data_IF_603686451981
#
_entry.id   IF_603686451981
#
_cell.length_a   1.000
_cell.length_b   1.000
_cell.length_c   1.000
_cell.angle_alpha   90.00
_cell.angle_beta   90.00
_cell.angle_gamma   90.00
#
_symmetry.space_group_name_H-M   'P 1'
#
loop_
_entity.id
_entity.type
_entity.pdbx_description
1 polymer ?
#
# COMPACT_ATOMS: atom_id res chain seq x y z
N UNK A 1 26.23 -9.59 25.98
CA UNK A 1 25.73 -10.19 25.13
C UNK A 1 25.99 -9.34 23.80
N UNK A 2 26.43 -8.87 22.39
CA UNK A 2 25.81 -8.15 21.76
C UNK A 2 24.45 -7.91 21.76
N UNK A 3 23.63 -6.90 21.43
CA UNK A 3 22.40 -7.12 21.00
C UNK A 3 22.13 -7.87 19.68
N UNK A 4 21.37 -8.51 19.18
CA UNK A 4 20.49 -8.83 17.60
C UNK A 4 20.43 -7.37 16.87
N UNK A 5 21.90 -7.80 15.91
CA UNK A 5 21.42 -6.30 14.70
C UNK A 5 19.92 -6.36 14.73
N UNK A 6 18.93 -7.38 14.05
CA UNK A 6 18.13 -6.88 13.56
C UNK A 6 16.96 -6.32 14.27
N UNK A 7 17.13 -6.57 15.97
CA UNK A 7 16.21 -6.13 17.02
C UNK A 7 16.46 -4.61 17.49
N UNK A 8 17.74 -4.26 17.37
CA UNK A 8 18.18 -2.88 16.99
C UNK A 8 18.17 -2.40 16.03
N UNK A 9 17.90 -2.56 14.73
CA UNK A 9 17.61 -1.83 13.69
C UNK A 9 16.26 -1.59 13.67
N UNK A 10 15.15 -2.75 14.27
CA UNK A 10 13.57 -2.67 14.25
C UNK A 10 13.86 -1.71 15.11
N UNK A 11 14.08 -1.73 16.37
CA UNK A 11 13.73 -0.63 17.85
C UNK A 11 14.49 0.69 17.02
N UNK A 12 15.39 1.42 16.13
CA UNK A 12 15.46 2.38 15.32
C UNK A 12 14.54 2.63 14.65
N UNK A 13 13.80 1.46 13.84
CA UNK A 13 12.63 2.36 13.03
C UNK A 13 10.87 2.58 14.16
N UNK A 14 11.05 1.79 14.85
CA UNK A 14 10.16 2.09 15.91
C UNK A 14 10.55 3.68 16.77
N UNK A 15 11.33 3.53 17.22
CA UNK A 15 12.07 4.93 18.00
C UNK A 15 12.01 6.65 17.35
N UNK A 16 12.21 5.95 15.92
CA UNK A 16 12.16 7.03 15.00
C UNK A 16 10.61 7.86 14.72
N UNK A 17 9.73 6.94 14.49
CA UNK A 17 7.96 6.93 14.64
C UNK A 17 7.45 7.08 16.05
N UNK A 18 8.26 7.38 16.92
CA UNK A 18 7.74 7.84 18.62
C UNK A 18 7.18 6.75 18.56
N UNK A 19 7.66 5.57 18.19
CA UNK A 19 6.95 4.15 18.99
C UNK A 19 7.98 3.52 20.00
N UNK A 20 7.95 2.67 20.30
CA UNK A 20 8.53 1.61 21.29
C UNK A 20 8.36 -0.34 20.91
N UNK A 21 6.78 -0.36 20.13
CA UNK A 21 6.58 -1.20 19.54
C UNK A 21 5.88 -1.33 18.45
N UNK A 22 5.74 -2.44 17.68
CA UNK A 22 4.67 -2.23 16.33
C UNK A 22 3.15 -2.03 16.61
N UNK A 23 2.47 -1.18 15.63
CA UNK A 23 1.57 -0.17 16.16
C UNK A 23 0.18 -0.84 15.66
N UNK A 24 0.52 -1.87 14.51
CA UNK A 24 -0.66 -2.39 13.58
C UNK A 24 -0.60 -1.32 12.27
N UNK A 25 -0.08 -0.41 12.47
CA UNK A 25 -0.03 0.40 11.19
C UNK A 25 0.44 -0.31 10.47
N UNK A 26 0.06 0.02 8.87
CA UNK A 26 0.92 -0.63 7.42
C UNK A 26 2.17 -0.40 7.84
N UNK A 27 2.97 -1.37 6.69
CA UNK A 27 4.21 -1.11 7.14
C UNK A 27 5.20 0.18 6.62
N UNK A 28 4.79 0.56 5.15
CA UNK A 28 4.89 1.66 4.70
C UNK A 28 5.19 2.84 5.78
N UNK A 29 4.17 3.01 6.26
CA UNK A 29 3.65 3.82 7.59
C UNK A 29 4.86 4.48 8.23
N UNK A 30 6.00 3.16 8.42
CA UNK A 30 6.69 3.33 9.67
C UNK A 30 8.31 3.90 8.47
N UNK A 31 8.20 4.28 7.30
CA UNK A 31 8.92 5.35 6.71
C UNK A 31 10.59 5.30 6.78
N UNK A 32 10.52 4.07 6.08
CA UNK A 32 12.00 3.16 6.31
C UNK A 32 13.37 4.46 5.71
N UNK A 33 14.08 4.65 6.20
CA UNK A 33 15.17 5.28 5.80
C UNK A 33 16.37 4.85 4.79
N UNK A 34 16.46 5.52 3.69
CA UNK A 34 17.65 4.67 3.02
C UNK A 34 18.55 4.07 3.28
N UNK A 35 19.39 4.45 4.93
CA UNK A 35 20.30 3.92 5.69
C UNK A 35 19.77 2.87 6.31
N UNK A 36 18.60 2.57 6.86
CA UNK A 36 17.86 1.54 7.48
C UNK A 36 17.33 0.45 6.76
N UNK A 37 16.99 0.21 5.41
CA UNK A 37 16.54 -0.08 4.48
C UNK A 37 17.78 -1.04 3.53
N UNK A 38 19.29 -0.18 3.49
CA UNK A 38 20.58 -0.75 3.59
C UNK A 38 20.86 -1.76 4.78
N UNK A 39 20.85 -1.34 5.84
CA UNK A 39 21.21 -2.33 6.90
C UNK A 39 20.18 -3.34 6.79
N UNK A 40 19.10 -3.52 6.74
CA UNK A 40 17.97 -4.56 6.32
C UNK A 40 18.26 -5.89 5.74
N UNK A 41 18.87 -5.12 4.22
CA UNK A 41 19.09 -5.80 3.49
C UNK A 41 20.80 -6.48 3.48
N UNK A 42 21.88 -6.02 4.31
CA UNK A 42 22.82 -6.48 4.65
C UNK A 42 22.84 -7.34 5.57
N UNK A 43 22.17 -7.30 6.36
CA UNK A 43 21.60 -7.73 7.38
C UNK A 43 20.93 -9.32 7.04
N UNK A 44 20.03 -9.22 6.67
CA UNK A 44 19.18 -10.43 5.70
C UNK A 44 19.70 -11.59 5.07
N UNK A 45 20.84 -10.53 4.31
CA UNK A 45 21.99 -11.35 3.17
C UNK A 45 22.89 -12.48 4.39
N UNK A 46 23.38 -11.68 5.26
CA UNK A 46 24.26 -12.09 5.98
C UNK A 46 23.33 -13.58 6.88
N UNK A 47 22.46 -13.32 7.28
CA UNK A 47 21.43 -14.17 8.20
C UNK A 47 21.10 -15.10 6.97
N UNK A 48 20.39 -15.20 5.98
CA UNK A 48 19.66 -15.65 4.67
C UNK A 48 20.89 -16.95 4.64
N UNK A 49 22.07 -16.84 5.26
CA UNK A 49 23.34 -18.16 4.97
C UNK A 49 22.58 -19.70 6.39
N UNK A 50 21.95 -18.92 7.37
CA UNK A 50 21.93 -19.67 8.43
C UNK A 50 20.41 -20.43 7.69
N UNK A 51 19.34 -19.80 7.20
CA UNK A 51 18.54 -20.05 6.95
C UNK A 51 18.55 -21.76 5.71
N UNK A 52 19.33 -21.73 4.80
CA UNK A 52 19.81 -22.75 3.84
C UNK A 52 19.91 -24.23 4.89
N UNK A 53 20.47 -24.34 5.86
CA UNK A 53 20.83 -25.32 6.26
C UNK A 53 20.33 -26.00 7.13
N UNK A 54 18.80 -25.61 7.82
CA UNK A 54 18.42 -26.63 8.36
C UNK A 54 18.02 -25.88 9.72
N UNK A 55 18.46 -24.71 10.38
CA UNK A 55 18.41 -23.97 11.76
C UNK A 55 17.48 -23.55 11.28
N UNK A 56 17.34 -23.39 13.37
CA UNK A 56 16.35 -22.38 13.71
C UNK A 56 16.59 -20.92 13.28
N UNK A 57 15.69 -20.55 12.82
CA UNK A 57 15.32 -19.24 12.12
C UNK A 57 15.59 -18.01 13.02
N UNK A 58 16.52 -17.20 12.76
CA UNK A 58 17.55 -16.20 13.64
C UNK A 58 16.02 -15.58 14.10
N UNK A 59 16.41 -15.07 15.36
CA UNK A 59 15.30 -14.42 15.93
C UNK A 59 15.18 -13.04 15.37
N UNK A 60 13.66 -12.44 15.21
CA UNK A 60 13.52 -11.28 14.20
C UNK A 60 13.84 -10.99 12.64
N UNK A 61 14.04 -12.37 12.30
CA UNK A 61 14.22 -12.48 10.79
C UNK A 61 12.90 -12.07 10.11
N UNK A 62 11.90 -12.86 10.55
CA UNK A 62 10.42 -13.01 9.69
C UNK A 62 9.99 -10.99 9.68
N UNK A 63 10.21 -10.47 11.17
CA UNK A 63 9.87 -9.59 11.12
C UNK A 63 10.24 -8.16 10.16
N UNK A 64 11.65 -8.01 10.51
CA UNK A 64 13.00 -7.43 9.32
C UNK A 64 12.73 -8.07 7.89
N UNK A 65 12.12 -9.82 7.77
CA UNK A 65 11.94 -9.73 6.18
C UNK A 65 10.65 -8.90 5.72
N UNK A 66 9.58 -8.97 6.65
CA UNK A 66 8.27 -8.34 5.96
C UNK A 66 8.86 -6.90 6.06
N UNK A 67 9.24 -5.93 6.92
CA UNK A 67 9.67 -4.63 6.38
C UNK A 67 10.51 -4.77 5.19
N UNK A 68 11.54 -5.67 5.23
CA UNK A 68 12.25 -5.36 3.92
C UNK A 68 11.45 -5.49 2.54
N UNK A 69 10.95 -6.79 2.55
CA UNK A 69 10.23 -7.09 1.58
C UNK A 69 8.79 -5.68 1.01
N UNK A 70 8.08 -4.91 1.83
CA UNK A 70 7.54 -4.36 1.47
C UNK A 70 8.63 -2.90 1.44
N UNK A 71 9.46 -2.34 1.71
CA UNK A 71 10.35 -1.61 1.43
C UNK A 71 10.98 -1.88 0.11
N UNK A 72 11.26 -3.09 -0.53
CA UNK A 72 11.76 -3.29 -1.74
C UNK A 72 10.54 -3.36 -2.74
N UNK A 73 9.46 -3.49 -2.38
CA UNK A 73 8.37 -2.90 -3.39
C UNK A 73 8.19 -1.79 -3.77
N UNK A 74 8.21 -1.02 -2.29
CA UNK A 74 7.80 0.50 -2.69
C UNK A 74 9.18 1.20 -3.45
N UNK A 75 10.06 0.43 -3.19
CA UNK A 75 11.54 1.18 -4.03
C UNK A 75 12.27 0.76 -5.34
N UNK A 76 11.24 -0.53 -5.65
CA UNK A 76 12.53 -1.39 -6.56
C UNK A 76 11.39 -1.68 -7.59
N UNK A 77 9.57 -1.49 -7.40
CA UNK A 77 8.62 -2.01 -7.99
C UNK A 77 8.40 -0.60 -9.28
N UNK A 78 8.94 -0.86 -10.57
CA UNK A 78 7.98 -0.09 -11.59
C UNK A 78 7.19 -0.17 -12.45
N UNK A 79 7.39 -1.36 -12.99
CA UNK A 79 6.09 -2.24 -13.84
C UNK A 79 5.85 -4.12 -13.56
N UNK A 80 5.23 -4.28 -14.30
CA UNK A 80 4.30 -5.77 -14.60
C UNK A 80 4.33 -6.29 -13.09
N UNK A 81 3.90 -7.50 -12.54
CA UNK A 81 3.94 -8.01 -11.17
C UNK A 81 5.24 -8.78 -10.88
N UNK A 82 4.88 -7.73 -9.34
CA UNK A 82 6.38 -8.26 -8.66
C UNK A 82 6.17 -10.10 -8.15
N UNK A 83 7.41 -10.81 -8.54
CA UNK A 83 7.39 -12.25 -7.66
C UNK A 83 8.28 -11.89 -6.63
N UNK A 84 7.96 -13.32 -6.03
CA UNK A 84 9.31 -13.41 -4.61
C UNK A 84 10.19 -13.32 -5.54
N UNK A 85 11.09 -14.14 -6.47
CA UNK A 85 12.28 -13.85 -6.97
C UNK A 85 12.86 -13.15 -6.88
N UNK A 86 12.29 -11.80 -7.28
CA UNK A 86 12.54 -10.14 -7.36
C UNK A 86 13.27 -9.74 -6.22
N UNK A 87 12.09 -10.26 -5.38
CA UNK A 87 12.72 -10.19 -3.61
C UNK A 87 13.63 -10.67 -3.18
N UNK A 88 13.45 -11.94 -3.44
CA UNK A 88 14.55 -13.38 -2.98
C UNK A 88 15.73 -13.02 -3.56
N UNK A 89 16.28 -12.83 -4.87
CA UNK A 89 17.29 -12.51 -5.40
C UNK A 89 17.91 -10.77 -5.05
N UNK A 90 17.34 -10.32 -4.62
CA UNK A 90 18.17 -8.96 -3.87
C UNK A 90 18.75 -9.31 -2.58
N UNK A 91 17.83 -10.35 -1.93
CA UNK A 91 18.51 -11.00 -0.38
C UNK A 91 19.50 -11.98 -0.81
N UNK A 92 20.00 -12.27 -2.15
CA UNK A 92 20.76 -13.45 -2.36
C UNK A 92 20.36 -14.85 -1.78
N UNK A 93 18.86 -15.05 -1.69
CA UNK A 93 18.53 -16.03 -1.38
C UNK A 93 18.02 -16.87 -2.22
N UNK A 94 18.64 -17.22 -3.10
CA UNK A 94 17.93 -17.93 -4.31
C UNK A 94 17.47 -19.19 -4.21
N UNK A 95 17.51 -20.04 -3.35
CA UNK A 95 16.94 -21.46 -2.57
C UNK A 95 16.34 -21.60 -1.70
N UNK A 96 15.69 -20.05 -1.06
CA UNK A 96 14.47 -20.31 -0.25
C UNK A 96 13.14 -20.51 -0.56
N UNK A 97 12.26 -21.68 -0.19
CA UNK A 97 11.36 -22.43 -0.54
C UNK A 97 10.15 -21.65 -0.39
N UNK A 98 9.08 -21.45 -0.50
CA UNK A 98 7.87 -21.08 -1.06
C UNK A 98 7.15 -21.09 0.61
N UNK A 99 7.30 -22.40 1.48
CA UNK A 99 6.94 -22.63 2.57
C UNK A 99 7.86 -21.72 3.64
N UNK A 100 9.11 -21.90 3.28
CA UNK A 100 9.56 -20.61 4.29
C UNK A 100 9.06 -19.05 4.48
N UNK A 101 9.29 -18.30 2.67
CA UNK A 101 8.31 -17.27 2.31
C UNK A 101 7.03 -17.17 3.36
N UNK A 102 6.21 -17.95 2.92
CA UNK A 102 4.93 -18.07 3.83
C UNK A 102 5.12 -17.94 5.64
N UNK A 103 5.78 -19.02 6.32
CA UNK A 103 6.28 -18.75 7.46
C UNK A 103 7.07 -17.35 8.13
N UNK A 104 8.10 -17.04 6.94
CA UNK A 104 8.76 -15.45 7.41
C UNK A 104 7.15 -14.48 7.51
N UNK A 105 6.66 -14.46 6.33
CA UNK A 105 5.77 -13.61 5.92
C UNK A 105 4.53 -13.66 7.45
N UNK A 106 4.05 -14.63 7.22
CA UNK A 106 2.94 -15.02 8.39
C UNK A 106 3.60 -14.48 9.82
N UNK A 107 4.70 -15.29 10.50
CA UNK A 107 5.03 -14.47 11.67
C UNK A 107 5.24 -13.31 12.02
N UNK A 108 5.66 -12.84 10.74
CA UNK A 108 6.38 -11.20 10.40
C UNK A 108 4.97 -10.58 10.42
N UNK A 109 3.50 -10.69 9.99
CA UNK A 109 2.73 -10.04 9.83
C UNK A 109 2.02 -9.60 11.14
N UNK A 110 2.08 -11.26 11.94
CA UNK A 110 1.42 -11.42 13.53
C UNK A 110 2.52 -10.33 14.48
N UNK A 111 3.65 -10.34 14.26
CA UNK A 111 4.35 -9.49 15.05
C UNK A 111 3.95 -7.89 14.61
N UNK A 112 4.19 -7.55 13.38
CA UNK A 112 3.63 -6.01 12.42
C UNK A 112 1.98 -5.74 13.20
N UNK A 113 1.06 -6.36 13.27
CA UNK A 113 -0.55 -6.46 13.95
C UNK A 113 -0.98 -6.54 12.37
N UNK A 114 -0.06 -6.98 11.50
CA UNK A 114 -1.04 -6.86 10.15
C UNK A 114 -1.71 -8.21 9.59
N UNK A 115 -2.97 -7.75 9.34
CA UNK A 115 -4.21 -9.33 8.75
C UNK A 115 -3.02 -9.45 7.46
N UNK A 116 -3.12 -11.18 7.60
CA UNK A 116 -2.62 -11.47 6.33
C UNK A 116 -4.07 -11.81 4.97
N UNK A 117 -3.59 -10.93 3.91
CA UNK A 117 -4.67 -11.19 2.80
C UNK A 117 -5.52 -12.34 2.67
N UNK A 118 -6.39 -12.53 1.77
CA UNK A 118 -6.82 -13.54 1.03
C UNK A 118 -7.47 -12.92 -0.51
N UNK A 119 -6.61 -14.34 -1.23
CA UNK A 119 -7.21 -14.04 -2.46
C UNK A 119 -8.49 -15.36 -2.97
N UNK A 120 -9.51 -14.47 -2.70
CA UNK A 120 -10.67 -16.19 -2.67
C UNK A 120 -10.77 -16.90 -1.66
N UNK A 121 -10.37 -17.47 -1.38
CA UNK A 121 -10.00 -18.83 -0.13
C UNK A 121 -8.88 -18.83 -0.13
N UNK A 122 -7.70 -18.26 -0.64
CA UNK A 122 -6.44 -18.73 -0.70
C UNK A 122 -5.84 -17.36 -0.08
N UNK A 123 -4.93 -17.90 1.05
CA UNK A 123 -3.52 -16.88 1.71
C UNK A 123 -2.85 -16.38 0.34
N UNK A 124 -2.53 -15.05 0.81
CA UNK A 124 -1.95 -14.06 -0.58
C UNK A 124 -1.40 -13.35 0.24
N UNK A 125 0.09 -14.36 0.40
CA UNK A 125 1.50 -13.42 1.54
C UNK A 125 2.02 -12.73 0.54
N UNK A 126 2.65 -12.71 -0.91
CA UNK A 126 3.56 -12.07 -1.29
C UNK A 126 2.28 -10.71 -1.91
N UNK A 127 1.17 -10.94 -1.84
CA UNK A 127 0.10 -9.91 -2.15
C UNK A 127 0.18 -8.69 -1.03
N UNK A 128 0.24 -9.53 0.18
CA UNK A 128 -0.27 -8.80 1.36
C UNK A 128 1.32 -7.63 1.86
N UNK A 129 2.21 -8.34 1.45
CA UNK A 129 4.02 -7.30 1.72
C UNK A 129 3.63 -6.71 0.33
N UNK A 130 3.22 -6.48 -0.98
CA UNK A 130 3.42 -5.87 -1.86
C UNK A 130 2.37 -4.56 -1.33
N UNK A 131 1.12 -4.94 -0.66
CA UNK A 131 0.28 -3.45 -0.21
C UNK A 131 0.94 -3.10 0.82
N UNK A 132 1.82 -3.15 1.78
CA UNK A 132 2.03 -3.06 3.41
C UNK A 132 3.31 -2.20 2.78
N UNK A 133 3.53 -2.34 1.53
CA UNK A 133 4.71 -1.72 0.74
C UNK A 133 3.93 -0.11 0.12
N UNK A 134 3.14 -0.02 0.37
CA UNK A 134 2.43 1.62 -0.52
C UNK A 134 2.22 1.01 -2.01
N UNK A 135 1.45 1.35 -2.64
CA UNK A 135 0.72 1.60 -3.93
C UNK A 135 2.26 2.07 -4.71
N UNK A 136 2.58 1.25 -5.59
CA UNK A 136 4.03 1.40 -6.34
C UNK A 136 3.70 2.65 -7.03
N UNK A 137 4.35 3.67 -6.34
CA UNK A 137 4.35 5.09 -6.75
C UNK A 137 5.23 5.22 -8.46
N UNK A 138 6.36 4.99 -8.49
CA UNK A 138 6.60 4.07 -9.74
C UNK A 138 5.96 3.95 -11.14
N UNK A 139 4.78 3.59 -10.85
CA UNK A 139 3.77 3.02 -11.43
C UNK A 139 3.07 4.27 -12.28
N UNK A 140 2.55 5.26 -11.37
CA UNK A 140 2.02 6.38 -11.78
C UNK A 140 2.84 7.01 -12.41
N UNK A 141 4.53 7.08 -12.09
CA UNK A 141 5.42 8.10 -13.19
C UNK A 141 5.00 7.47 -14.46
N UNK A 142 5.10 5.80 -14.52
CA UNK A 142 5.10 5.31 -16.07
C UNK A 142 3.90 5.18 -16.48
N UNK A 143 2.73 5.39 -15.66
CA UNK A 143 1.38 5.24 -16.34
C UNK A 143 0.52 6.15 -16.26
N UNK A 144 1.07 7.51 -16.04
CA UNK A 144 0.51 8.86 -15.36
C UNK A 144 -1.08 8.90 -16.04
N UNK A 145 -1.39 8.89 -17.47
CA UNK A 145 -3.11 8.72 -17.82
C UNK A 145 -3.71 7.94 -17.60
N UNK A 146 -3.69 6.69 -17.82
CA UNK A 146 -4.76 5.92 -17.45
C UNK A 146 -4.91 5.81 -15.55
N UNK A 147 -3.80 6.19 -14.61
CA UNK A 147 -4.34 5.44 -13.28
C UNK A 147 -4.73 6.68 -12.61
N UNK A 148 -4.31 8.04 -13.43
CA UNK A 148 -4.83 9.70 -12.64
C UNK A 148 -6.28 9.70 -13.12
N UNK A 149 -6.92 8.85 -14.68
CA UNK A 149 -8.02 9.00 -14.77
C UNK A 149 -8.84 8.05 -13.77
N UNK A 150 -8.16 6.27 -13.86
CA UNK A 150 -9.06 5.87 -13.02
C UNK A 150 -9.41 7.07 -11.40
N UNK A 151 -8.44 7.24 -10.73
CA UNK A 151 -8.39 7.38 -9.22
C UNK A 151 -9.09 9.06 -9.40
N UNK A 152 -9.51 9.45 -10.44
CA UNK A 152 -10.58 10.69 -10.73
C UNK A 152 -11.37 10.41 -10.46
N UNK A 153 -12.05 9.18 -11.12
CA UNK A 153 -13.37 8.69 -11.38
C UNK A 153 -13.85 8.13 -9.77
N UNK A 154 -12.91 7.01 -9.11
CA UNK A 154 -12.88 6.86 -7.88
C UNK A 154 -13.19 8.21 -6.78
N UNK A 155 -12.18 8.87 -7.04
CA UNK A 155 -12.69 10.23 -6.12
C UNK A 155 -13.98 10.93 -6.29
N UNK A 156 -14.20 10.85 -7.66
CA UNK A 156 -15.72 11.65 -8.11
C UNK A 156 -16.85 10.18 -7.09
N UNK A 157 -17.17 9.18 -7.43
CA UNK A 157 -17.51 8.38 -6.59
C UNK A 157 -17.68 8.66 -5.41
N UNK A 158 -16.32 8.88 -4.62
CA UNK A 158 -16.24 9.04 -3.13
C UNK A 158 -16.98 10.16 -2.93
N UNK A 159 -17.30 11.27 -3.57
CA UNK A 159 -17.63 12.34 -3.22
C UNK A 159 -19.27 12.35 -3.33
N UNK A 160 -19.54 11.67 -4.45
CA UNK A 160 -21.20 11.17 -4.92
C UNK A 160 -21.67 10.38 -3.17
N UNK A 161 -20.80 9.16 -2.78
CA UNK A 161 -21.18 8.70 -1.84
C UNK A 161 -21.52 9.36 -0.50
N UNK A 162 -22.64 10.40 -0.37
CA UNK A 162 -22.45 10.92 0.76
C UNK A 162 -23.32 10.34 1.96
N UNK A 163 -24.09 9.17 1.82
CA UNK A 163 -24.66 8.31 2.87
C UNK A 163 -23.81 7.59 3.33
N UNK A 164 -22.95 7.28 2.95
CA UNK A 164 -21.85 5.99 3.38
C UNK A 164 -22.24 4.79 2.69
N UNK A 165 -23.15 4.62 1.87
CA UNK A 165 -23.45 3.06 1.44
C UNK A 165 -22.72 2.16 1.07
N UNK A 166 -21.31 2.36 0.29
CA UNK A 166 -20.59 2.19 0.22
C UNK A 166 -18.70 2.38 0.38
N UNK A 167 -18.46 1.50 1.11
CA UNK A 167 -17.13 1.51 1.57
C UNK A 167 -16.20 2.30 -0.11
N UNK A 168 -14.91 2.86 0.08
CA UNK A 168 -14.43 3.15 -1.27
C UNK A 168 -13.65 2.17 -2.14
N UNK A 169 -13.33 1.44 -1.04
CA UNK A 169 -12.80 0.01 -1.61
C UNK A 169 -13.71 -0.36 -2.50
N UNK A 170 -15.11 -0.85 -2.62
CA UNK A 170 -16.08 -1.08 -3.55
C UNK A 170 -16.56 0.20 -4.64
N UNK A 171 -16.54 1.37 -3.86
CA UNK A 171 -16.70 2.13 -5.30
C UNK A 171 -15.18 1.95 -6.35
N UNK A 172 -14.32 2.01 -6.43
CA UNK A 172 -12.99 1.65 -6.60
C UNK A 172 -12.82 0.43 -7.54
N UNK A 173 -13.62 -1.04 -6.49
CA UNK A 173 -13.70 -1.63 -7.60
C UNK A 173 -14.57 -2.34 -8.28
N UNK A 174 -15.67 -1.34 -8.43
CA UNK A 174 -17.04 -1.19 -9.26
C UNK A 174 -16.30 -0.12 -10.66
N UNK A 175 -15.64 0.43 -10.57
CA UNK A 175 -14.54 1.50 -11.99
C UNK A 175 -13.18 0.56 -12.24
N UNK A 176 -13.15 -0.91 -11.51
CA UNK A 176 -12.07 -1.47 -12.41
C UNK A 176 -11.63 -1.42 -14.02
N UNK A 177 -12.87 -1.24 -14.51
CA UNK A 177 -13.05 -1.02 -16.02
C UNK A 177 -11.96 0.29 -16.67
N UNK A 178 -11.31 1.03 -15.88
CA UNK A 178 -10.50 2.44 -15.75
C UNK A 178 -9.30 1.58 -15.97
N UNK A 179 -8.82 0.64 -15.16
CA UNK A 179 -7.38 -0.03 -14.90
C UNK A 179 -7.64 -1.18 -16.09
N UNK A 180 -5.80 -1.09 -16.44
CA UNK A 180 -5.45 -2.21 -16.71
C UNK A 180 -5.38 -3.44 -16.52
N UNK A 181 -6.19 -4.57 -16.81
CA UNK A 181 -6.14 -5.54 -16.07
C UNK A 181 -4.79 -6.61 -15.63
N UNK A 182 -3.67 -6.19 -15.47
CA UNK A 182 -2.74 -6.26 -14.67
C UNK A 182 -2.70 -5.51 -13.65
N UNK A 183 -3.78 -4.81 -13.00
CA UNK A 183 -3.66 -3.52 -12.28
C UNK A 183 -5.07 -3.78 -11.35
N UNK A 184 -5.91 -4.67 -11.73
CA UNK A 184 -7.30 -5.25 -11.66
C UNK A 184 -7.77 -6.10 -10.35
N UNK A 185 -7.09 -5.72 -8.92
CA UNK A 185 -7.53 -6.47 -8.05
C UNK A 185 -7.79 -5.98 -7.06
N UNK A 186 -8.00 -6.58 -6.02
CA UNK A 186 -8.56 -5.70 -4.59
C UNK A 186 -7.90 -4.96 -3.91
N UNK A 187 -6.48 -5.09 -4.01
CA UNK A 187 -5.10 -4.22 -3.60
C UNK A 187 -4.93 -3.19 -4.18
N UNK A 188 -5.50 -3.39 -5.59
CA UNK A 188 -5.33 -1.56 -6.16
C UNK A 188 -6.60 -1.03 -6.07
N UNK A 189 -7.68 -1.84 -5.73
CA UNK A 189 -9.16 -1.04 -5.42
C UNK A 189 -9.14 -0.33 -4.08
N UNK A 190 -8.54 -1.25 -2.69
CA UNK A 190 -8.68 -1.10 -1.19
C UNK A 190 -7.55 0.67 -1.27
N UNK A 191 -6.33 0.84 -1.62
CA UNK A 191 -5.30 1.51 -1.78
C UNK A 191 -6.04 2.82 -2.39
N UNK A 192 -6.79 2.72 -3.72
CA UNK A 192 -7.13 3.36 -4.63
C UNK A 192 -8.66 4.29 -3.80
N UNK A 193 -9.27 3.50 -3.44
CA UNK A 193 -10.01 4.22 -2.13
C UNK A 193 -10.15 4.88 -1.02
N UNK A 194 -8.73 4.06 -0.76
CA UNK A 194 -8.56 4.89 1.23
C UNK A 194 -7.64 6.47 0.80
N UNK A 195 -6.82 6.40 -0.53
CA UNK A 195 -5.89 7.63 -1.51
C UNK A 195 -7.51 8.51 -1.54
N UNK A 196 -8.56 8.21 -2.23
CA UNK A 196 -9.14 9.27 -2.81
C UNK A 196 -10.40 9.66 -1.17
N UNK A 197 -10.54 8.71 0.15
CA UNK A 197 -11.32 9.37 1.04
C UNK A 197 -10.43 9.87 1.36
N UNK A 198 -8.94 10.18 1.74
CA UNK A 198 -8.28 10.72 2.46
C UNK A 198 -8.20 12.04 1.48
N UNK A 199 -8.01 12.20 0.68
CA UNK A 199 -7.99 13.46 -0.12
C UNK A 199 -9.19 14.26 -0.13
N UNK A 200 -10.19 13.60 -0.36
CA UNK A 200 -11.73 13.96 -0.10
C UNK A 200 -11.85 14.71 1.25
N UNK A 201 -11.16 13.92 3.03
CA UNK A 201 -11.16 14.66 3.53
C UNK A 201 -10.58 15.54 4.12
N UNK A 202 -9.65 15.65 3.61
CA UNK A 202 -8.43 17.09 3.36
C UNK A 202 -9.30 18.16 2.59
N UNK A 203 -9.49 18.02 1.59
CA UNK A 203 -10.07 19.26 0.65
C UNK A 203 -11.71 19.65 1.46
N UNK A 204 -12.46 18.46 2.37
CA UNK A 204 -13.41 18.94 2.69
C UNK A 204 -12.94 20.15 4.08
N UNK A 205 -11.79 19.50 5.03
CA UNK A 205 -11.93 20.01 6.22
C UNK A 205 -10.96 21.36 5.56
N UNK A 206 -10.33 21.79 3.88
CA UNK A 206 -9.69 22.50 3.87
C UNK A 206 -10.70 23.99 3.12
N UNK A 207 -12.40 22.83 3.37
CA UNK A 207 -13.31 24.20 2.54
C UNK A 207 -12.75 25.00 1.31
N UNK A 208 -12.15 23.65 0.00
CA UNK A 208 -11.36 23.53 -1.13
C UNK A 208 -12.14 23.04 -1.68
N UNK A 209 -12.66 23.97 -2.57
CA UNK A 209 -13.65 23.86 -3.71
C UNK A 209 -12.92 24.43 -5.16
N UNK A 210 -11.89 24.75 -5.15
CA UNK A 210 -11.72 26.08 -6.37
C UNK A 210 -10.16 25.32 -7.13
N UNK A 211 -10.01 25.74 -8.27
CA UNK A 211 -8.32 25.63 -8.35
C UNK A 211 -6.98 25.99 -8.01
N UNK A 212 -7.36 25.99 -6.49
CA UNK A 212 -5.80 25.54 -5.40
C UNK A 212 -6.36 24.83 -4.58
N UNK A 213 -7.10 23.81 -4.80
CA UNK A 213 -7.86 22.55 -3.70
C UNK A 213 -5.99 22.26 -2.68
N UNK A 214 -4.92 21.93 -3.44
CA UNK A 214 -3.59 21.33 -2.55
C UNK A 214 -3.08 21.86 -2.16
N UNK A 215 -3.09 23.74 -2.55
CA UNK A 215 -2.28 24.89 -1.72
C UNK A 215 -3.27 25.04 -0.37
N UNK A 216 -4.64 24.56 -0.11
CA UNK A 216 -5.37 25.36 0.79
C UNK A 216 -5.28 23.80 1.85
N UNK A 217 -5.17 22.61 1.02
CA UNK A 217 -4.30 21.42 1.99
C UNK A 217 -3.16 21.63 2.83
N UNK A 218 -2.36 22.13 1.71
CA UNK A 218 -1.21 22.17 2.58
C UNK A 218 -0.80 23.35 3.88
N UNK A 219 -1.91 24.61 3.73
CA UNK A 219 -1.86 25.67 4.80
C UNK A 219 -2.93 24.87 5.89
N UNK A 220 -4.08 24.30 5.94
CA UNK A 220 -4.66 23.68 6.48
C UNK A 220 -4.23 22.09 7.53
N UNK A 221 -3.72 21.79 6.45
CA UNK A 221 -3.00 20.07 7.21
C UNK A 221 -1.39 20.41 6.98
N UNK A 222 -0.52 21.34 7.70
CA UNK A 222 0.78 20.79 7.35
C UNK A 222 1.36 19.41 7.19
N UNK A 223 2.23 19.04 6.91
CA UNK A 223 2.58 17.53 6.43
C UNK A 223 1.49 16.12 5.75
N UNK A 224 0.32 16.63 5.73
CA UNK A 224 -1.15 16.01 5.39
C UNK A 224 -0.46 15.03 4.28
N UNK A 225 0.42 14.95 3.32
CA UNK A 225 0.89 13.61 2.25
C UNK A 225 1.74 12.86 3.25
N UNK A 226 1.95 13.35 4.34
CA UNK A 226 2.20 12.02 6.20
C UNK A 226 1.25 10.97 5.88
N UNK A 227 0.16 11.29 5.74
CA UNK A 227 -1.21 10.91 6.65
C UNK A 227 -1.56 10.40 5.06
N UNK A 228 -1.34 9.98 3.73
CA UNK A 228 -1.83 9.60 2.66
C UNK A 228 -1.69 8.01 3.09
N UNK A 229 -2.02 7.11 2.50
CA UNK A 229 -1.96 5.37 2.90
C UNK A 229 -0.75 4.87 1.51
N UNK A 230 0.35 5.89 1.19
CA UNK A 230 1.34 5.55 1.08
C UNK A 230 2.21 6.60 1.20
N UNK A 231 3.65 6.14 1.59
CA UNK A 231 4.68 6.83 1.16
C UNK A 231 5.10 7.77 0.28
N UNK A 232 4.65 9.21 0.37
CA UNK A 232 5.48 10.12 -1.14
C UNK A 232 5.84 11.16 -0.66
N UNK A 233 6.95 11.39 -1.36
CA UNK A 233 7.96 12.74 -0.88
C UNK A 233 6.46 13.81 -0.97
N UNK A 234 7.06 14.74 -0.65
CA UNK A 234 5.72 15.99 -0.03
C UNK A 234 5.46 16.59 -2.01
N UNK A 235 6.48 16.69 -2.50
CA UNK A 235 6.32 16.98 -3.98
C UNK A 235 5.79 15.89 -4.87
N UNK A 236 5.68 14.39 -4.44
CA UNK A 236 5.40 13.66 -5.52
C UNK A 236 3.86 13.52 -5.34
N UNK A 237 3.56 13.95 -3.20
CA UNK A 237 1.94 14.06 -3.14
C UNK A 237 1.02 14.95 -3.81
N UNK A 238 1.70 15.98 -4.04
CA UNK A 238 1.24 17.50 -4.46
C UNK A 238 0.88 17.18 -5.99
N UNK A 239 1.95 16.30 -6.68
CA UNK A 239 2.21 16.29 -8.34
C UNK A 239 0.79 15.26 -8.36
N UNK A 240 0.29 14.16 -7.77
CA UNK A 240 -0.55 13.28 -7.48
C UNK A 240 -2.04 14.17 -7.11
N UNK A 241 -1.93 14.80 -6.22
CA UNK A 241 -3.14 15.17 -5.42
C UNK A 241 -3.63 16.51 -6.67
N UNK A 242 -2.71 17.04 -7.49
CA UNK A 242 -3.06 18.31 -8.73
C UNK A 242 -3.82 17.55 -9.82
N UNK A 243 -2.88 16.59 -10.36
CA UNK A 243 -3.37 15.49 -10.94
C UNK A 243 -4.96 14.69 -11.06
N UNK A 244 -5.17 14.51 -9.79
CA UNK A 244 -6.22 13.83 -9.52
C UNK A 244 -7.78 14.83 -8.96
N UNK A 245 -6.85 15.75 -8.44
CA UNK A 245 -8.15 17.01 -8.63
C UNK A 245 -8.24 18.12 -9.40
N UNK A 246 -7.62 18.44 -10.81
CA UNK A 246 -7.82 18.72 -11.88
C UNK A 246 -8.99 18.27 -12.54
N UNK A 247 -9.48 19.46 -13.46
CA UNK A 247 -11.21 18.86 -13.61
C UNK A 247 -10.44 18.20 -15.44
N UNK A 248 -11.15 17.32 -15.92
CA UNK A 248 -11.03 17.29 -17.07
C UNK A 248 -11.52 18.04 -18.14
N UNK A 249 -10.60 19.06 -18.95
CA UNK A 249 -10.76 19.91 -19.52
C UNK A 249 -11.44 19.51 -21.42
N UNK A 250 -11.26 18.00 -21.59
CA UNK A 250 -11.38 17.55 -22.37
C UNK A 250 -12.94 16.48 -21.79
N UNK A 251 -13.61 16.85 -22.27
CA UNK A 251 -15.23 15.88 -22.68
C UNK A 251 -14.51 15.23 -23.36
N UNK A 252 -14.38 13.71 -22.69
CA UNK A 252 -14.16 12.91 -24.10
C UNK A 252 -15.40 11.64 -23.75
N UNK A 253 -16.32 11.61 -24.28
CA UNK A 253 -17.42 10.30 -24.50
C UNK A 253 -17.20 8.94 -24.63
N UNK A 254 -16.83 8.90 -23.17
CA UNK A 254 -17.17 7.59 -23.26
C UNK A 254 -18.52 7.12 -22.50
N UNK A 255 -19.80 6.64 -23.52
CA UNK A 255 -21.15 6.66 -23.27
C UNK A 255 -21.10 5.19 -22.40
N UNK A 256 -21.76 6.57 -21.09
CA UNK A 256 -22.56 5.80 -20.06
C UNK A 256 -23.14 4.47 -20.79
N UNK A 257 -23.19 3.17 -19.84
CA UNK A 257 -23.77 2.05 -19.55
C UNK A 257 -23.92 2.54 -18.01
N UNK A 258 -23.94 2.81 -17.00
CA UNK A 258 -24.48 2.24 -15.69
C UNK A 258 -25.40 1.47 -15.89
N UNK A 259 -24.96 0.11 -15.86
CA UNK A 259 -25.43 -0.59 -15.86
C UNK A 259 -25.99 -1.27 -14.45
N UNK A 260 -26.96 -0.45 -13.84
CA UNK A 260 -27.68 -0.86 -12.71
C UNK A 260 -28.28 -1.75 -12.69
N UNK A 261 -27.73 -2.95 -12.07
CA UNK A 261 -28.32 -4.35 -11.88
C UNK A 261 -28.45 -4.22 -10.01
N UNK A 262 -29.45 -4.12 -9.91
CA UNK A 262 -29.84 -4.44 -8.65
C UNK A 262 -30.29 -6.17 -8.26
N UNK A 263 -28.94 -6.69 -8.34
CA UNK A 263 -28.88 -7.89 -7.77
C UNK A 263 -29.15 -7.83 -6.21
N UNK A 264 -30.77 -8.16 -5.73
CA UNK A 264 -30.49 -8.71 -4.80
C UNK A 264 -30.16 -10.65 -4.79
N UNK A 265 -29.03 -10.70 -3.98
CA UNK A 265 -29.11 -12.47 -3.46
C UNK A 265 -27.89 -12.01 -2.40
N UNK A 266 -28.86 -12.60 -1.57
CA UNK A 266 -28.85 -12.75 -0.17
C UNK A 266 -27.23 -13.34 0.37
N UNK A 267 -26.39 -12.78 0.12
CA UNK A 267 -25.30 -13.04 1.39
C UNK A 267 -24.88 -12.09 3.00
N UNK A 268 -25.18 -12.44 3.70
CA UNK A 268 -24.45 -11.64 4.54
C UNK A 268 -23.22 -12.00 5.17
N UNK A 269 -22.56 -10.81 4.57
CA UNK A 269 -20.84 -10.84 4.95
C UNK A 269 -20.37 -9.66 4.58
N UNK A 270 -20.63 -8.17 4.97
CA UNK A 270 -20.76 -7.02 4.68
C UNK A 270 -20.56 -6.14 5.81
N UNK A 271 -19.63 -6.19 7.11
CA UNK A 271 -19.24 -5.21 8.20
C UNK A 271 -17.88 -5.25 8.38
N UNK A 272 -16.92 -6.36 8.06
CA UNK A 272 -15.72 -6.83 8.29
C UNK A 272 -14.51 -6.09 7.16
N UNK A 273 -14.92 -5.43 6.17
CA UNK A 273 -14.01 -4.37 5.33
C UNK A 273 -13.77 -2.79 6.10
N UNK A 274 -14.67 -2.32 6.55
CA UNK A 274 -14.56 -0.87 7.45
C UNK A 274 -14.03 -1.22 8.88
N UNK A 275 -13.28 -2.07 9.07
CA UNK A 275 -12.69 -2.04 10.72
C UNK A 275 -11.14 -2.61 10.14
N UNK A 276 -10.43 -1.83 9.90
CA UNK A 276 -8.65 -1.96 10.14
C UNK A 276 -8.03 -0.67 9.75
#
# INVERSE_FOLDING_TARGET
MMPNPLYQLLQEVFTKNGHTMPTGKPLYSYRCTDRQYKSLEESLIKLGKFMSYGKKAPIYVHEAFCLYAAEWVRRNHTTGHVRWTDITSSLQWSQISNSSLTYLTEKGLTFWQRPLRVKGNNPAYLLTLILEGGLPLKMMINNKGTLVDYFKKVLSGVRKNTNSQLCAADIAEQLEDYLPSSLRNDVVFTLAGEICEKLNFFAKNAEAYNNDIVDKIRLSSPLWYTQLPVVLSEKDAEELAKAVFSIDEKGTSYRTTLKIQLKWSSKTVHLDRCLS
#
